data_IF_849954977682
#
_entry.id   IF_849954977682
#
_cell.length_a   1.000
_cell.length_b   1.000
_cell.length_c   1.000
_cell.angle_alpha   90.00
_cell.angle_beta   90.00
_cell.angle_gamma   90.00
#
_symmetry.space_group_name_H-M   'P 1'
#
loop_
_entity.id
_entity.type
_entity.pdbx_description
1 polymer ?
#
# COMPACT_ATOMS: atom_id res chain seq x y z
N UNK A 1 -24.41 27.64 -14.98
CA UNK A 1 -24.33 26.14 -15.71
C UNK A 1 -23.53 26.23 -16.36
N UNK A 2 -22.36 27.27 -16.59
CA UNK A 2 -20.74 26.81 -17.34
C UNK A 2 -19.71 27.34 -16.84
N UNK A 3 -19.84 26.92 -15.52
CA UNK A 3 -18.62 26.54 -14.72
C UNK A 3 -18.34 25.40 -13.87
N UNK A 4 -19.24 23.98 -14.40
CA UNK A 4 -19.23 22.77 -13.98
C UNK A 4 -18.43 22.32 -14.99
N UNK A 5 -18.77 22.30 -15.97
CA UNK A 5 -18.39 21.71 -17.49
C UNK A 5 -16.44 22.43 -18.00
N UNK A 6 -16.62 23.53 -17.11
CA UNK A 6 -14.62 23.59 -17.13
C UNK A 6 -14.58 22.85 -15.97
N UNK A 7 -14.38 22.60 -15.30
CA UNK A 7 -14.08 21.55 -13.94
C UNK A 7 -14.11 20.32 -14.33
N UNK A 8 -15.27 19.83 -15.08
CA UNK A 8 -15.20 18.55 -15.43
C UNK A 8 -13.81 18.74 -16.75
N UNK A 9 -13.55 19.13 -17.63
CA UNK A 9 -13.08 18.67 -18.38
C UNK A 9 -11.14 19.16 -17.93
N UNK A 10 -11.32 20.01 -16.72
CA UNK A 10 -9.86 19.97 -16.49
C UNK A 10 -9.54 18.85 -15.64
N UNK A 11 -10.43 18.19 -15.06
CA UNK A 11 -10.64 16.57 -14.41
C UNK A 11 -10.45 15.96 -15.01
N UNK A 12 -10.89 15.51 -16.38
CA UNK A 12 -10.67 14.57 -17.58
C UNK A 12 -9.22 14.42 -17.74
N UNK A 13 -9.01 16.02 -18.22
CA UNK A 13 -7.31 16.09 -18.75
C UNK A 13 -6.00 15.49 -17.75
N UNK A 14 -6.96 15.98 -16.48
CA UNK A 14 -5.87 15.24 -15.03
C UNK A 14 -5.35 13.92 -15.42
N UNK A 15 -6.86 12.70 -15.51
CA UNK A 15 -6.93 11.70 -15.64
C UNK A 15 -5.92 11.37 -16.65
N UNK A 16 -6.31 11.71 -17.63
CA UNK A 16 -5.54 11.31 -18.86
C UNK A 16 -4.22 11.36 -18.82
N UNK A 17 -3.80 12.49 -18.16
CA UNK A 17 -2.01 12.75 -17.63
C UNK A 17 -1.86 11.93 -16.76
N UNK A 18 -2.89 11.21 -16.45
CA UNK A 18 -2.20 10.26 -14.62
C UNK A 18 -2.00 8.59 -15.69
N UNK A 19 -3.07 8.29 -16.49
CA UNK A 19 -2.77 7.07 -17.00
C UNK A 19 -1.73 7.28 -18.08
N UNK A 20 -1.25 8.15 -18.96
CA UNK A 20 -0.39 7.81 -19.58
C UNK A 20 1.20 7.73 -18.91
N UNK A 21 1.10 8.41 -17.69
CA UNK A 21 2.27 8.49 -16.53
C UNK A 21 2.47 6.93 -16.09
N UNK A 22 1.48 6.24 -15.97
CA UNK A 22 1.45 4.80 -15.74
C UNK A 22 1.87 4.22 -16.62
N UNK A 23 1.34 4.31 -18.01
CA UNK A 23 1.96 3.40 -19.18
C UNK A 23 2.88 3.31 -19.11
N UNK A 24 3.65 4.29 -18.92
CA UNK A 24 5.02 5.10 -18.94
C UNK A 24 5.82 4.30 -18.20
N UNK A 25 5.35 4.18 -16.75
CA UNK A 25 6.11 3.73 -15.88
C UNK A 25 6.06 2.23 -15.91
N UNK A 26 4.98 1.74 -16.66
CA UNK A 26 5.03 -0.08 -17.08
C UNK A 26 5.60 -0.59 -17.84
N UNK A 27 5.66 0.97 -18.98
CA UNK A 27 6.98 0.53 -19.85
C UNK A 27 8.63 0.12 -19.95
N UNK A 28 8.59 1.36 -18.67
CA UNK A 28 9.74 1.35 -17.93
C UNK A 28 10.57 0.33 -17.10
N UNK A 29 9.53 -0.46 -16.22
CA UNK A 29 9.98 -1.55 -15.61
C UNK A 29 10.79 -2.67 -16.49
N UNK A 30 11.40 -2.84 -16.23
CA UNK A 30 12.41 -4.30 -16.88
C UNK A 30 11.50 -5.25 -16.13
N UNK A 31 10.85 -5.69 -17.03
CA UNK A 31 10.22 -7.22 -16.74
C UNK A 31 11.11 -8.17 -16.25
N UNK A 32 11.75 -7.85 -15.06
CA UNK A 32 12.27 -8.90 -14.38
C UNK A 32 10.95 -9.80 -13.96
N UNK A 33 10.62 -10.69 -14.69
CA UNK A 33 10.08 -11.90 -14.03
C UNK A 33 10.84 -12.86 -13.65
N UNK A 34 11.35 -12.56 -12.15
CA UNK A 34 11.30 -13.53 -11.20
C UNK A 34 10.03 -13.62 -10.81
N UNK A 35 8.90 -14.61 -10.71
CA UNK A 35 7.79 -14.02 -9.91
C UNK A 35 8.56 -14.59 -8.36
N UNK A 36 8.80 -13.45 -8.07
CA UNK A 36 8.34 -13.19 -6.50
C UNK A 36 6.95 -13.01 -6.27
N UNK A 37 6.59 -13.76 -5.86
CA UNK A 37 5.16 -13.62 -5.16
C UNK A 37 4.56 -12.40 -5.00
N UNK A 38 3.84 -11.47 -5.87
CA UNK A 38 3.81 -9.88 -5.47
C UNK A 38 2.76 -9.74 -4.80
N UNK A 39 2.42 -9.15 -3.95
CA UNK A 39 1.22 -9.21 -2.94
C UNK A 39 0.75 -7.66 -3.63
N UNK A 40 -0.67 -7.59 -4.07
CA UNK A 40 -1.45 -6.71 -5.25
C UNK A 40 -1.48 -5.59 -4.24
N UNK A 41 -0.96 -4.52 -4.69
CA UNK A 41 -1.42 -3.43 -3.79
C UNK A 41 -2.88 -3.11 -3.58
N UNK A 42 -4.03 -3.34 -4.43
CA UNK A 42 -5.21 -3.50 -3.61
C UNK A 42 -5.64 -4.76 -2.79
N UNK A 43 -5.22 -5.21 -2.83
CA UNK A 43 -4.90 -6.50 -1.46
C UNK A 43 -5.12 -5.43 -0.23
N UNK A 44 -3.71 -5.18 0.19
CA UNK A 44 -2.76 -3.99 1.15
C UNK A 44 -4.38 -3.40 1.49
N UNK A 45 -4.34 -2.53 0.03
CA UNK A 45 -5.76 -1.81 0.50
C UNK A 45 -6.83 -1.96 0.74
N UNK A 46 -7.29 -2.98 0.34
CA UNK A 46 -9.07 -4.16 0.85
C UNK A 46 -8.62 -3.83 2.90
N UNK A 47 -7.39 -4.65 2.98
CA UNK A 47 -7.20 -4.85 4.24
C UNK A 47 -7.45 -3.81 5.09
N UNK A 48 -6.30 -2.78 4.87
CA UNK A 48 -6.52 -1.01 5.32
C UNK A 48 -7.62 -1.44 5.46
N UNK A 49 -8.76 -1.18 4.67
CA UNK A 49 -10.13 -0.03 4.55
C UNK A 49 -11.20 -0.55 5.35
N UNK A 50 -10.99 -2.56 5.30
CA UNK A 50 -11.62 -3.31 6.09
C UNK A 50 -11.17 -3.29 8.17
N UNK A 51 -10.64 -2.91 8.59
CA UNK A 51 -9.60 -2.68 9.37
C UNK A 51 -9.70 -0.98 9.80
N UNK A 52 -10.00 -0.22 9.13
CA UNK A 52 -9.88 1.14 9.40
C UNK A 52 -8.61 1.53 10.21
N UNK A 53 -7.65 0.93 9.43
CA UNK A 53 -6.30 1.10 9.94
C UNK A 53 -5.18 2.16 8.61
N UNK A 54 -4.51 2.41 9.11
CA UNK A 54 -3.07 2.67 7.98
C UNK A 54 -2.56 2.19 8.17
N UNK A 55 -1.69 1.17 6.92
CA UNK A 55 -0.60 0.71 6.81
C UNK A 55 0.61 0.86 6.60
N UNK A 56 1.78 0.70 6.28
CA UNK A 56 3.20 1.65 6.16
C UNK A 56 4.55 0.63 6.17
N UNK A 57 5.18 0.50 5.29
CA UNK A 57 5.92 -0.70 4.98
C UNK A 57 7.46 0.59 4.35
N UNK A 58 8.23 0.47 5.24
CA UNK A 58 9.71 0.86 5.07
C UNK A 58 10.64 -0.01 4.95
N UNK A 59 11.62 -0.11 3.74
CA UNK A 59 12.57 -0.38 2.91
C UNK A 59 13.77 0.29 3.54
N UNK A 60 14.61 -0.42 4.34
CA UNK A 60 15.68 0.43 4.38
C UNK A 60 17.30 -0.20 3.63
N UNK A 61 18.34 0.50 3.53
CA UNK A 61 19.88 -0.22 3.05
C UNK A 61 20.05 -1.14 3.14
N UNK A 62 19.56 -1.46 4.51
CA UNK A 62 20.64 -2.75 5.49
C UNK A 62 19.71 -3.81 5.40
N UNK A 63 18.96 -3.99 4.22
CA UNK A 63 18.22 -5.44 3.83
C UNK A 63 17.00 -5.21 5.09
N UNK A 64 16.54 -4.34 5.96
CA UNK A 64 15.41 -4.46 6.67
C UNK A 64 14.68 -3.55 5.96
N UNK A 65 13.23 -4.48 6.50
CA UNK A 65 11.56 -4.16 6.28
C UNK A 65 11.19 -3.70 7.18
N UNK A 66 10.52 -2.62 7.77
CA UNK A 66 9.27 -2.39 8.66
C UNK A 66 8.33 -2.61 8.00
N UNK A 67 7.22 -3.34 8.83
CA UNK A 67 5.98 -3.17 8.32
C UNK A 67 5.07 -3.16 9.84
N UNK A 68 4.38 -1.60 9.74
CA UNK A 68 3.64 -0.54 10.49
C UNK A 68 2.26 -0.61 10.36
N UNK A 69 1.52 -0.46 11.48
CA UNK A 69 -0.19 -0.62 11.33
C UNK A 69 -0.02 0.17 12.27
N UNK A 70 -0.91 1.03 11.96
CA UNK A 70 -1.79 2.46 12.85
C UNK A 70 -3.50 2.49 12.74
N UNK A 71 -4.07 2.23 14.22
CA UNK A 71 -5.38 2.82 14.15
C UNK A 71 -5.84 3.54 15.09
N UNK A 72 -6.49 4.63 14.93
CA UNK A 72 -6.51 6.26 15.28
C UNK A 72 -7.60 5.27 16.64
N UNK A 73 -7.24 6.21 18.19
CA UNK A 73 -6.28 7.48 18.03
C UNK A 73 -5.08 7.41 18.37
N UNK A 74 -4.26 6.03 18.72
CA UNK A 74 -3.35 6.05 19.45
C UNK A 74 -2.68 4.44 19.68
N UNK A 75 -3.24 3.47 19.11
CA UNK A 75 -2.65 2.09 18.60
C UNK A 75 -1.77 1.92 17.42
N UNK A 76 -0.03 1.99 17.72
CA UNK A 76 0.39 1.64 16.97
C UNK A 76 1.84 0.79 17.10
N UNK A 77 1.56 -0.45 16.22
CA UNK A 77 2.46 -1.71 16.55
C UNK A 77 3.53 -1.68 14.90
N UNK A 78 4.92 -1.91 14.81
CA UNK A 78 5.31 -2.27 14.18
C UNK A 78 6.51 -3.13 14.31
N UNK A 79 6.81 -4.06 13.28
CA UNK A 79 7.47 -4.88 13.27
C UNK A 79 8.20 -5.31 11.87
N UNK A 80 10.25 -5.61 12.29
CA UNK A 80 11.16 -5.62 11.92
C UNK A 80 10.91 -6.99 11.24
N UNK A 81 10.72 -7.37 10.00
CA UNK A 81 10.59 -8.24 9.23
C UNK A 81 12.23 -8.28 8.07
N UNK A 82 13.00 -9.59 7.85
CA UNK A 82 13.39 -9.73 7.17
C UNK A 82 12.94 -9.54 5.82
N UNK A 83 14.28 -9.25 4.39
CA UNK A 83 14.27 -8.56 3.30
C UNK A 83 13.81 -10.03 2.51
N UNK A 84 14.04 -11.31 2.87
CA UNK A 84 13.73 -12.74 2.42
C UNK A 84 12.00 -13.10 2.50
N UNK A 85 11.46 -11.93 2.93
CA UNK A 85 10.11 -12.46 3.69
C UNK A 85 9.60 -12.75 2.13
N UNK A 86 8.40 -13.63 1.82
CA UNK A 86 7.43 -13.58 0.80
C UNK A 86 6.77 -12.35 0.76
N UNK A 87 5.95 -12.80 -0.04
CA UNK A 87 4.44 -11.78 -0.05
C UNK A 87 3.17 -12.35 1.02
N UNK A 88 2.88 -13.78 1.00
CA UNK A 88 2.52 -14.45 2.11
C UNK A 88 3.00 -13.98 3.12
N UNK A 89 4.11 -13.86 3.82
CA UNK A 89 4.35 -13.50 5.55
C UNK A 89 4.26 -12.05 5.37
N UNK A 90 4.41 -11.43 4.22
CA UNK A 90 4.09 -9.86 4.36
C UNK A 90 2.43 -9.34 4.95
N UNK A 91 1.60 -10.70 4.24
CA UNK A 91 0.59 -10.01 4.40
C UNK A 91 -0.19 -11.07 5.54
N UNK A 92 0.49 -11.65 6.45
CA UNK A 92 -0.18 -12.60 7.33
C UNK A 92 0.79 -11.49 8.44
N UNK A 93 1.53 -11.28 8.52
CA UNK A 93 2.54 -10.31 9.55
C UNK A 93 1.50 -8.81 9.49
N UNK A 94 1.11 -8.18 8.66
CA UNK A 94 0.24 -7.59 8.92
C UNK A 94 -1.22 -7.86 9.15
N UNK A 95 -1.86 -9.00 8.82
CA UNK A 95 -3.06 -9.32 9.53
C UNK A 95 -2.59 -9.85 11.09
N UNK A 96 -1.50 -9.81 11.75
CA UNK A 96 -1.09 -10.62 13.19
C UNK A 96 -1.32 -9.06 13.59
N UNK A 97 -0.35 -7.92 13.05
CA UNK A 97 -0.17 -6.82 13.70
C UNK A 97 -1.46 -5.85 14.05
N UNK A 98 -2.42 -5.99 13.21
CA UNK A 98 -3.99 -5.41 12.84
C UNK A 98 -4.36 -6.10 14.06
N UNK A 99 -4.29 -7.37 14.04
CA UNK A 99 -4.82 -8.28 15.60
C UNK A 99 -4.61 -7.80 16.94
N UNK A 100 -3.08 -7.81 16.89
CA UNK A 100 -2.43 -7.18 17.81
C UNK A 100 -3.05 -5.70 18.25
N UNK A 101 -3.01 -4.89 17.70
CA UNK A 101 -3.30 -3.01 17.82
C UNK A 101 -5.00 -3.40 18.51
N UNK A 102 -5.40 -4.32 17.91
CA UNK A 102 -6.88 -4.50 18.35
C UNK A 102 -6.76 -4.73 19.43
N UNK A 103 -6.30 -6.14 19.65
CA UNK A 103 -6.87 -6.75 20.87
C UNK A 103 -6.52 -5.45 21.97
N UNK A 104 -4.99 -4.97 22.00
CA UNK A 104 -4.77 -3.69 22.87
C UNK A 104 -5.66 -2.93 23.37
N UNK A 105 -6.55 -2.93 22.81
CA UNK A 105 -7.88 -1.77 23.00
C UNK A 105 -8.44 -2.29 24.22
N UNK A 106 -8.47 -3.34 24.73
CA UNK A 106 -9.25 -3.84 26.16
C UNK A 106 -8.84 -2.81 27.42
#
# INVERSE_FOLDING_TARGET
>A
MATHDEYDKKLLKGIEKIADRIDRIEQKMPRMVEQTENISLPTLCRLAKENNCAMTIHIYPNDQVHLGVSIFPSNYDDRIVSSDFSAEDILDTFKDIIRTVKERKV
#
